data_IF_809767065745
#
_entry.id   IF_809767065745
#
_cell.length_a   1.000
_cell.length_b   1.000
_cell.length_c   1.000
_cell.angle_alpha   90.00
_cell.angle_beta   90.00
_cell.angle_gamma   90.00
#
_symmetry.space_group_name_H-M   'P 1'
#
loop_
_entity.id
_entity.type
_entity.pdbx_description
1 polymer ?
#
# COMPACT_ATOMS: atom_id res chain seq x y z
N UNK A 1 28.78 10.28 8.95
CA UNK A 1 28.65 8.79 9.12
C UNK A 1 29.62 7.61 8.08
N UNK A 2 29.67 6.41 8.72
CA UNK A 2 30.49 5.63 7.83
C UNK A 2 29.15 5.05 6.79
N UNK A 3 29.58 5.30 5.63
CA UNK A 3 27.64 5.04 5.21
C UNK A 3 27.89 3.69 4.74
N UNK A 4 27.80 2.48 5.35
CA UNK A 4 27.14 1.21 4.45
C UNK A 4 27.32 1.25 3.35
N UNK A 5 27.49 -0.27 2.61
CA UNK A 5 27.94 -0.23 1.63
C UNK A 5 26.17 -0.56 0.82
N UNK A 6 25.26 -0.61 1.44
CA UNK A 6 23.73 -1.06 0.86
C UNK A 6 23.37 0.46 0.88
N UNK A 7 23.87 1.68 1.12
CA UNK A 7 23.75 2.75 0.92
C UNK A 7 24.37 4.16 -0.32
N UNK A 8 23.13 4.68 -1.01
CA UNK A 8 24.14 5.44 -1.83
C UNK A 8 23.66 6.88 -1.41
N UNK A 9 24.34 7.91 -0.89
CA UNK A 9 23.51 8.90 -0.86
C UNK A 9 23.62 9.81 -2.76
N UNK A 10 22.22 10.09 -3.14
CA UNK A 10 22.52 10.72 -4.35
C UNK A 10 23.27 11.73 -4.55
N UNK A 11 23.84 12.05 -5.20
CA UNK A 11 24.59 13.08 -4.81
C UNK A 11 23.89 14.31 -5.53
N UNK A 12 24.55 15.72 -4.90
CA UNK A 12 23.85 17.13 -5.18
C UNK A 12 23.38 17.26 -6.94
N UNK A 13 23.30 18.27 -6.97
CA UNK A 13 22.75 19.03 -8.70
C UNK A 13 23.10 18.20 -9.91
N UNK A 14 24.50 17.98 -9.87
CA UNK A 14 25.63 17.38 -10.84
C UNK A 14 24.86 16.12 -11.85
N UNK A 15 24.38 15.19 -10.70
CA UNK A 15 23.81 13.93 -11.17
C UNK A 15 22.29 13.75 -12.08
N UNK A 16 21.24 14.83 -11.56
CA UNK A 16 20.10 15.40 -12.13
C UNK A 16 20.48 15.57 -13.71
N UNK A 17 21.41 15.44 -14.50
CA UNK A 17 21.43 15.90 -15.51
C UNK A 17 21.84 14.40 -16.21
N UNK A 18 22.28 13.63 -15.45
CA UNK A 18 22.72 11.99 -16.20
C UNK A 18 21.36 11.02 -16.31
N UNK A 19 19.87 11.33 -15.91
CA UNK A 19 18.92 11.02 -16.14
C UNK A 19 18.91 11.07 -17.64
N UNK A 20 19.59 10.31 -17.97
CA UNK A 20 19.82 10.05 -19.85
C UNK A 20 18.49 9.12 -20.12
N UNK A 21 17.52 8.81 -19.70
CA UNK A 21 16.28 7.55 -20.11
C UNK A 21 15.47 8.18 -19.03
N UNK A 22 14.12 8.38 -19.48
CA UNK A 22 13.06 8.67 -18.53
C UNK A 22 12.68 8.03 -17.83
N UNK A 23 12.32 8.40 -16.84
CA UNK A 23 11.32 7.41 -15.90
C UNK A 23 11.00 5.82 -15.87
N UNK A 24 11.93 5.21 -16.24
CA UNK A 24 11.95 3.51 -16.56
C UNK A 24 12.89 3.22 -15.80
N UNK A 25 14.20 3.43 -16.29
CA UNK A 25 15.43 3.01 -15.87
C UNK A 25 15.69 4.00 -14.20
N UNK A 26 15.27 2.67 -12.92
CA UNK A 26 16.14 3.29 -11.72
C UNK A 26 17.60 3.52 -11.99
N UNK A 27 17.85 4.60 -11.08
CA UNK A 27 19.23 5.47 -10.97
C UNK A 27 20.12 4.31 -10.48
N UNK A 28 19.48 3.59 -8.99
CA UNK A 28 20.03 2.83 -8.52
C UNK A 28 20.13 0.96 -8.51
N UNK A 29 19.18 0.75 -9.64
CA UNK A 29 19.54 -0.43 -10.45
C UNK A 29 20.60 -1.19 -10.75
N UNK A 30 22.20 0.25 -10.90
CA UNK A 30 22.87 -0.22 -11.75
C UNK A 30 24.01 -0.62 -10.31
N UNK A 31 23.60 0.08 -9.05
CA UNK A 31 24.36 0.12 -7.91
C UNK A 31 24.06 -0.49 -6.98
N UNK A 32 22.45 -0.90 -6.71
CA UNK A 32 22.29 -1.36 -5.55
C UNK A 32 21.18 -2.84 -6.38
N UNK A 33 22.21 -3.84 -7.32
CA UNK A 33 21.55 -4.84 -7.77
C UNK A 33 20.94 -5.73 -6.22
N UNK A 34 21.25 -5.98 -5.24
CA UNK A 34 20.37 -6.76 -4.13
C UNK A 34 19.69 -5.88 -3.22
N UNK A 35 19.11 -4.63 -3.96
CA UNK A 35 18.65 -3.99 -3.13
C UNK A 35 19.47 -2.70 -1.78
N UNK A 36 18.97 -1.89 -1.32
CA UNK A 36 19.43 -1.18 -0.75
C UNK A 36 18.90 0.16 -0.06
N UNK A 37 19.48 1.38 0.33
CA UNK A 37 18.92 2.70 0.36
C UNK A 37 19.78 3.81 0.10
N UNK A 38 18.46 4.91 -0.74
CA UNK A 38 19.02 5.76 -1.71
C UNK A 38 18.78 6.66 -0.25
N UNK A 39 19.88 7.93 -0.22
CA UNK A 39 19.54 8.52 0.22
C UNK A 39 19.40 10.39 0.22
N UNK A 40 18.26 10.92 -0.60
CA UNK A 40 18.27 12.27 -0.98
C UNK A 40 18.57 13.22 -0.03
N UNK A 41 17.87 13.28 1.26
CA UNK A 41 18.04 14.41 2.11
C UNK A 41 18.43 13.64 3.83
N UNK A 42 19.34 14.24 4.39
CA UNK A 42 19.97 14.19 5.32
C UNK A 42 18.86 13.95 6.70
N UNK A 43 17.80 14.12 6.22
CA UNK A 43 16.81 13.61 7.74
C UNK A 43 16.53 12.17 7.25
N UNK A 44 16.25 11.93 6.01
CA UNK A 44 16.25 10.08 5.94
C UNK A 44 17.22 9.53 6.88
N UNK A 45 18.22 9.77 7.11
CA UNK A 45 19.80 9.08 8.31
C UNK A 45 18.86 9.02 9.17
N UNK A 46 18.05 9.68 9.86
CA UNK A 46 17.26 9.58 11.14
C UNK A 46 16.32 8.11 10.97
N UNK A 47 15.52 7.97 9.87
CA UNK A 47 14.80 6.83 9.58
C UNK A 47 15.54 5.71 9.18
N UNK A 48 16.92 5.97 8.68
CA UNK A 48 17.84 4.75 8.60
C UNK A 48 18.33 4.36 9.70
N UNK A 49 18.73 5.08 10.98
CA UNK A 49 19.53 4.63 12.18
C UNK A 49 21.22 4.26 11.29
N UNK A 50 21.79 3.83 12.31
CA UNK A 50 23.40 4.04 12.28
C UNK A 50 23.35 2.55 11.32
N UNK A 51 23.05 1.59 11.45
CA UNK A 51 23.12 0.31 10.75
C UNK A 51 21.86 -0.62 9.71
N UNK A 52 21.59 0.57 9.18
CA UNK A 52 20.36 -0.02 8.08
C UNK A 52 20.59 -1.60 7.14
N UNK A 53 19.72 -2.23 7.38
CA UNK A 53 19.80 -3.58 6.63
C UNK A 53 18.77 -3.95 5.72
N UNK A 54 18.98 -4.56 4.51
CA UNK A 54 17.97 -5.44 3.90
C UNK A 54 18.05 -6.57 3.00
N UNK A 55 17.35 -7.20 3.58
CA UNK A 55 16.82 -8.75 2.68
C UNK A 55 16.00 -9.70 2.10
N UNK A 56 16.13 -10.24 1.26
CA UNK A 56 14.96 -11.21 1.23
C UNK A 56 15.02 -12.39 2.29
N UNK A 57 13.44 -12.75 2.83
CA UNK A 57 12.79 -13.26 3.55
C UNK A 57 12.18 -14.50 3.34
N UNK A 58 11.46 -14.47 2.15
CA UNK A 58 10.67 -15.13 1.51
C UNK A 58 10.65 -15.25 0.00
N UNK A 59 10.93 -16.17 -0.70
CA UNK A 59 10.42 -16.43 -2.75
C UNK A 59 9.76 -17.69 -3.04
N UNK A 60 8.66 -17.46 -4.26
CA UNK A 60 8.33 -18.21 -4.47
C UNK A 60 8.25 -18.03 -6.15
N UNK A 61 7.80 -18.84 -6.66
CA UNK A 61 7.55 -18.43 -7.88
C UNK A 61 6.42 -17.84 -8.51
N UNK A 62 5.29 -18.01 -8.03
CA UNK A 62 4.43 -17.28 -7.88
C UNK A 62 4.15 -15.69 -7.36
N UNK A 63 3.25 -14.29 -7.66
CA UNK A 63 3.34 -13.57 -6.95
C UNK A 63 2.42 -13.56 -5.54
N UNK A 64 3.05 -13.93 -4.74
CA UNK A 64 2.58 -14.26 -3.62
C UNK A 64 2.41 -13.01 -2.46
N UNK A 65 3.31 -11.69 -3.06
CA UNK A 65 3.70 -11.21 -2.02
C UNK A 65 3.40 -9.37 -2.89
N UNK A 66 2.23 -8.77 -3.08
CA UNK A 66 1.33 -7.72 -3.57
C UNK A 66 1.04 -6.86 -2.70
N UNK A 67 -0.11 -7.04 -2.11
CA UNK A 67 -1.14 -6.51 -1.36
C UNK A 67 -1.59 -6.61 0.03
N UNK A 68 -1.99 -5.67 0.95
CA UNK A 68 -2.54 -6.11 2.73
C UNK A 68 -1.42 -5.70 3.54
N UNK A 69 -0.50 -5.65 3.46
CA UNK A 69 0.79 -6.25 4.16
C UNK A 69 0.15 -5.83 5.95
N UNK A 70 -0.29 -6.39 6.78
CA UNK A 70 -0.97 -6.26 7.69
C UNK A 70 -0.12 -7.09 9.00
N UNK A 71 0.15 -6.39 9.37
CA UNK A 71 1.21 -6.96 10.90
C UNK A 71 0.26 -7.40 11.97
N UNK A 72 0.65 -7.87 12.86
CA UNK A 72 -0.19 -8.51 14.24
C UNK A 72 1.19 -8.53 15.35
N UNK A 73 0.79 -7.45 15.99
CA UNK A 73 2.13 -6.84 17.47
C UNK A 73 1.83 -8.14 18.13
N UNK A 74 0.79 -8.68 18.38
CA UNK A 74 0.51 -9.69 19.39
C UNK A 74 1.83 -11.24 19.14
N UNK A 75 1.54 -11.42 17.92
CA UNK A 75 2.26 -12.64 17.41
C UNK A 75 3.59 -12.38 16.60
N UNK A 76 3.79 -11.15 16.08
CA UNK A 76 4.82 -10.69 15.16
C UNK A 76 4.40 -11.61 13.70
N UNK A 77 3.18 -11.93 13.17
CA UNK A 77 2.29 -12.37 12.07
C UNK A 77 2.33 -11.20 11.07
N UNK A 78 2.57 -11.67 9.60
CA UNK A 78 2.21 -10.66 8.76
C UNK A 78 1.21 -11.26 7.80
N UNK A 79 -0.30 -10.66 7.36
CA UNK A 79 -0.96 -11.11 6.45
C UNK A 79 -0.76 -10.27 5.13
N UNK A 80 -0.53 -11.17 4.22
CA UNK A 80 -0.62 -10.39 2.84
C UNK A 80 -1.55 -11.15 1.74
N UNK A 81 -1.82 -10.66 0.66
CA UNK A 81 -2.42 -11.24 -0.43
C UNK A 81 -1.20 -11.45 -2.12
N UNK A 82 -1.53 -12.05 -2.61
CA UNK A 82 -0.93 -12.44 -3.85
C UNK A 82 -1.28 -11.23 -4.96
N UNK A 83 -0.50 -11.00 -5.93
CA UNK A 83 -1.21 -10.59 -6.93
C UNK A 83 -1.94 -11.70 -8.19
N UNK A 84 -2.67 -11.17 -9.04
CA UNK A 84 -3.44 -12.44 -9.41
C UNK A 84 -2.94 -13.52 -9.76
N UNK A 85 -3.33 -14.42 -9.73
CA UNK A 85 -2.33 -15.76 -9.79
C UNK A 85 -3.35 -16.56 -10.75
N UNK A 86 -2.96 -17.14 -11.82
CA UNK A 86 -4.06 -18.12 -13.08
C UNK A 86 -3.71 -19.58 -12.76
N UNK A 87 -5.09 -20.21 -12.21
CA UNK A 87 -4.98 -21.57 -12.59
C UNK A 87 -6.00 -21.73 -13.20
N UNK A 88 -5.61 -23.23 -14.01
CA UNK A 88 -6.61 -23.07 -15.07
C UNK A 88 -7.62 -22.32 -15.86
N UNK A 89 -7.02 -21.04 -16.26
CA UNK A 89 -7.56 -20.10 -16.98
C UNK A 89 -8.68 -18.83 -15.85
N UNK A 90 -8.32 -19.60 -15.05
CA UNK A 90 -9.44 -18.56 -13.96
C UNK A 90 -8.22 -17.89 -12.90
N UNK A 91 -8.58 -16.34 -12.64
CA UNK A 91 -7.87 -15.45 -11.61
C UNK A 91 -7.94 -15.86 -10.46
N UNK A 92 -7.18 -16.05 -8.74
CA UNK A 92 -7.51 -16.42 -7.80
C UNK A 92 -6.36 -15.42 -7.22
N UNK A 93 -6.10 -15.43 -5.94
CA UNK A 93 -5.71 -14.01 -5.10
C UNK A 93 -5.35 -15.26 -3.91
N UNK A 94 -4.40 -15.78 -3.43
CA UNK A 94 -3.82 -16.54 -2.14
C UNK A 94 -3.88 -15.45 -0.70
N UNK A 95 -4.52 -15.59 0.03
CA UNK A 95 -3.60 -15.09 1.07
C UNK A 95 -2.98 -15.77 1.62
N UNK A 96 -1.76 -15.36 2.57
CA UNK A 96 -0.70 -16.31 3.47
C UNK A 96 -0.68 -15.36 4.60
N UNK A 97 -0.69 -16.34 5.67
CA UNK A 97 0.47 -15.98 6.78
C UNK A 97 1.42 -15.87 6.89
N UNK A 98 2.64 -14.91 7.06
CA UNK A 98 4.15 -15.07 7.23
C UNK A 98 4.34 -15.11 8.54
N UNK A 99 5.46 -16.21 9.21
CA UNK A 99 5.52 -16.03 10.69
C UNK A 99 7.13 -16.15 10.57
N UNK A 100 7.66 -15.86 11.80
CA UNK A 100 8.86 -16.11 11.93
C UNK A 100 9.06 -17.59 12.96
N UNK A 101 10.03 -18.50 13.13
CA UNK A 101 10.33 -18.88 14.25
C UNK A 101 11.65 -19.18 13.73
N UNK A 102 12.25 -20.27 14.87
CA UNK A 102 13.89 -20.55 14.82
C UNK A 102 14.64 -20.84 13.75
N UNK A 103 13.90 -21.74 12.84
CA UNK A 103 14.38 -21.66 11.51
C UNK A 103 14.58 -20.17 10.12
N UNK A 104 13.32 -19.31 10.62
CA UNK A 104 13.24 -18.62 9.98
C UNK A 104 11.74 -17.78 9.24
N UNK A 105 11.72 -16.79 8.16
CA UNK A 105 10.54 -16.75 8.05
C UNK A 105 9.45 -18.12 7.20
N UNK A 106 8.14 -18.41 7.55
CA UNK A 106 7.33 -18.81 6.73
C UNK A 106 6.56 -18.58 6.04
N UNK A 107 6.03 -19.20 5.17
CA UNK A 107 4.69 -18.03 4.33
C UNK A 107 3.54 -19.64 4.25
N UNK A 108 2.85 -19.33 5.19
CA UNK A 108 1.57 -20.12 5.07
C UNK A 108 0.11 -19.86 3.94
N UNK A 109 0.00 -20.53 3.07
CA UNK A 109 -1.50 -20.04 2.64
C UNK A 109 -2.39 -20.21 3.28
N UNK A 110 -3.24 -19.52 3.31
CA UNK A 110 -4.79 -19.50 4.07
C UNK A 110 -5.92 -19.49 3.26
N UNK A 111 -7.22 -20.18 3.32
CA UNK A 111 -8.12 -20.13 2.78
C UNK A 111 -9.65 -19.66 3.57
N UNK A 112 -9.87 -18.15 4.06
CA UNK A 112 -10.95 -17.56 4.41
C UNK A 112 -12.30 -17.51 3.70
N UNK A 113 -12.19 -17.94 2.76
CA UNK A 113 -13.13 -17.77 1.55
C UNK A 113 -13.25 -15.88 1.51
N UNK A 114 -12.67 -15.41 1.08
CA UNK A 114 -12.45 -13.98 0.70
C UNK A 114 -12.05 -14.17 -0.67
N UNK A 115 -13.00 -12.96 -1.70
CA UNK A 115 -12.76 -13.58 -3.03
C UNK A 115 -12.27 -12.50 -3.99
N UNK A 116 -10.40 -13.10 -4.14
CA UNK A 116 -10.05 -11.80 -4.86
C UNK A 116 -9.71 -10.94 -3.74
N UNK A 117 -9.27 -10.77 -2.65
CA UNK A 117 -8.80 -10.08 -1.51
C UNK A 117 -7.43 -8.99 -2.34
N UNK A 118 -8.00 -7.73 -1.88
CA UNK A 118 -6.87 -7.07 -2.07
C UNK A 118 -6.08 -6.36 -1.29
N UNK A 119 -6.00 -5.49 -0.93
CA UNK A 119 -5.88 -4.64 0.82
C UNK A 119 -6.52 -5.10 1.91
N UNK A 120 -5.68 -4.37 3.18
CA UNK A 120 -6.40 -5.19 4.16
C UNK A 120 -5.42 -4.12 5.46
N UNK A 121 -6.45 -4.28 6.33
CA UNK A 121 -6.01 -3.42 7.50
C UNK A 121 -6.08 -4.30 9.11
N UNK A 122 -5.52 -3.86 10.31
CA UNK A 122 -5.69 -4.19 11.13
C UNK A 122 -7.51 -3.35 11.74
N UNK A 123 -8.30 -4.59 12.23
CA UNK A 123 -9.57 -4.05 12.65
C UNK A 123 -10.13 -5.13 13.69
N UNK A 124 -10.45 -4.20 14.97
CA UNK A 124 -10.71 -5.26 16.25
C UNK A 124 -9.47 -5.88 16.53
N UNK A 125 -10.14 -7.37 16.59
CA UNK A 125 -8.94 -8.38 17.20
C UNK A 125 -8.29 -8.94 15.91
N UNK A 126 -8.58 -8.92 14.65
CA UNK A 126 -8.23 -9.24 13.42
C UNK A 126 -7.85 -7.84 12.22
N UNK A 127 -8.20 -8.70 11.29
CA UNK A 127 -8.56 -8.06 10.16
C UNK A 127 -9.60 -7.93 9.02
N UNK A 128 -9.37 -6.22 8.24
CA UNK A 128 -10.26 -6.00 7.65
C UNK A 128 -9.86 -5.98 6.30
N UNK A 129 -10.32 -6.84 5.24
CA UNK A 129 -9.80 -6.89 3.89
C UNK A 129 -11.03 -6.26 2.82
N UNK A 130 -10.27 -5.95 1.67
CA UNK A 130 -11.17 -5.23 0.90
C UNK A 130 -11.22 -6.46 -0.14
N UNK A 131 -12.25 -7.02 -0.14
CA UNK A 131 -13.04 -7.88 -1.34
C UNK A 131 -13.12 -7.02 -2.65
N UNK A 132 -12.28 -7.86 -3.41
CA UNK A 132 -12.95 -7.26 -4.89
C UNK A 132 -13.87 -7.74 -5.61
N UNK A 133 -14.21 -8.77 -5.28
CA UNK A 133 -15.39 -9.56 -5.70
C UNK A 133 -15.30 -10.31 -7.05
N UNK A 134 -16.67 -10.76 -7.87
CA UNK A 134 -16.07 -11.69 -8.87
C UNK A 134 -17.08 -11.00 -10.19
N UNK A 135 -17.43 -12.23 -10.88
CA UNK A 135 -18.36 -11.80 -12.44
C UNK A 135 -19.55 -11.61 -11.96
N UNK A 136 -19.71 -12.66 -10.62
CA UNK A 136 -21.46 -12.67 -9.99
C UNK A 136 -20.93 -13.14 -8.86
N UNK A 137 -20.17 -12.16 -7.96
CA UNK A 137 -20.57 -11.77 -6.69
C UNK A 137 -20.13 -10.73 -6.49
N UNK A 138 -21.01 -9.86 -5.52
CA UNK A 138 -20.07 -8.19 -5.36
C UNK A 138 -19.14 -8.32 -4.72
N UNK A 139 -18.25 -7.67 -4.67
CA UNK A 139 -17.47 -6.67 -3.44
C UNK A 139 -17.73 -6.50 -2.16
N UNK A 140 -16.71 -6.01 -1.76
CA UNK A 140 -17.21 -5.46 -0.38
C UNK A 140 -15.37 -5.69 0.80
N UNK A 141 -16.08 -5.11 1.90
CA UNK A 141 -15.19 -5.17 2.84
C UNK A 141 -15.74 -6.34 4.16
N UNK A 142 -14.59 -6.94 4.68
CA UNK A 142 -14.87 -8.19 4.85
C UNK A 142 -14.05 -8.26 6.14
N UNK A 143 -14.72 -8.77 7.73
CA UNK A 143 -13.64 -8.82 8.59
C UNK A 143 -12.90 -10.59 8.81
N UNK A 144 -12.24 -10.71 9.24
CA UNK A 144 -11.35 -12.03 9.17
C UNK A 144 -10.70 -12.06 10.65
N UNK A 145 -10.90 -13.08 11.19
CA UNK A 145 -10.13 -13.29 12.84
C UNK A 145 -8.71 -14.16 12.43
N UNK A 146 -7.89 -13.72 13.16
CA UNK A 146 -6.33 -13.87 12.51
C UNK A 146 -6.03 -15.33 13.27
N UNK A 147 -6.68 -16.00 13.52
CA UNK A 147 -6.61 -17.34 14.04
C UNK A 147 -7.71 -18.51 12.94
N UNK A 148 -6.88 -19.51 13.02
CA UNK A 148 -7.65 -20.99 12.12
C UNK A 148 -9.33 -20.93 13.77
N UNK A 149 -10.26 -21.24 12.84
CA UNK A 149 -10.80 -21.50 11.58
C UNK A 149 -10.86 -20.57 10.20
N UNK A 150 -9.97 -18.82 10.82
CA UNK A 150 -10.32 -18.14 10.27
C UNK A 150 -11.70 -17.60 9.66
N UNK A 151 -12.67 -17.34 10.66
CA UNK A 151 -14.16 -16.84 10.21
C UNK A 151 -13.79 -15.22 10.12
N UNK A 152 -14.91 -15.16 8.82
CA UNK A 152 -15.07 -13.85 8.25
C UNK A 152 -16.44 -13.70 8.40
N UNK A 153 -16.60 -12.30 8.45
CA UNK A 153 -17.94 -11.42 8.66
C UNK A 153 -17.56 -10.50 7.57
N UNK A 154 -18.80 -10.10 6.64
CA UNK A 154 -19.06 -9.32 5.57
C UNK A 154 -19.25 -7.61 6.59
N UNK A 155 -19.18 -7.26 6.21
CA UNK A 155 -19.04 -5.69 6.83
C UNK A 155 -19.93 -4.68 5.84
N UNK A 156 -19.56 -4.74 4.69
CA UNK A 156 -20.20 -3.89 3.05
C UNK A 156 -20.12 -4.49 2.12
N UNK A 157 -21.32 -4.18 1.26
CA UNK A 157 -21.05 -4.74 0.04
C UNK A 157 -21.56 -3.90 -0.93
N UNK A 158 -22.35 -2.68 -0.90
CA UNK A 158 -22.78 -1.53 -1.49
C UNK A 158 -22.89 -0.68 -1.06
N UNK A 159 -23.38 0.45 -2.44
CA UNK A 159 -23.54 1.83 -1.92
C UNK A 159 -24.88 2.63 -2.18
N UNK A 160 -26.21 2.55 -1.71
CA UNK A 160 -27.05 1.99 -1.98
C UNK A 160 -27.78 1.84 -2.85
N UNK A 161 -27.72 0.25 -2.70
CA UNK A 161 -27.69 -0.80 -3.77
C UNK A 161 -26.90 -0.86 -4.81
N UNK A 162 -25.95 -0.36 -4.96
CA UNK A 162 -25.06 -0.13 -6.19
C UNK A 162 -23.74 -1.12 -5.36
N UNK A 163 -23.62 -2.10 -6.52
CA UNK A 163 -22.35 -2.75 -6.02
C UNK A 163 -21.19 -1.64 -6.24
N UNK A 164 -20.12 -2.04 -5.48
CA UNK A 164 -18.61 -1.36 -5.61
C UNK A 164 -18.05 -1.54 -6.78
N UNK A 165 -17.03 -1.19 -6.93
CA UNK A 165 -16.37 -1.80 -8.55
C UNK A 165 -15.44 -2.73 -7.95
N UNK A 166 -14.69 -2.22 -6.90
CA UNK A 166 -13.71 -3.28 -6.50
C UNK A 166 -12.45 -2.83 -5.88
N UNK A 167 -13.22 -2.63 -4.44
CA UNK A 167 -12.68 -1.59 -2.98
C UNK A 167 -10.96 -2.63 -3.19
N UNK A 168 -10.28 -1.40 -2.80
CA UNK A 168 -8.51 -1.20 -3.24
C UNK A 168 -8.13 -1.64 -1.62
N UNK A 169 -7.88 -0.42 -0.93
CA UNK A 169 -6.97 -0.22 -0.08
C UNK A 169 -7.71 0.47 1.02
N UNK A 170 -7.90 0.17 2.01
CA UNK A 170 -8.72 0.64 3.54
C UNK A 170 -7.94 0.84 4.83
N UNK A 171 -8.09 1.92 5.40
CA UNK A 171 -7.66 2.63 7.05
C UNK A 171 -8.54 2.90 7.43
N UNK A 172 -8.26 2.04 8.96
CA UNK A 172 -9.74 2.88 9.93
C UNK A 172 -8.66 4.53 10.78
N UNK A 173 -9.56 5.38 11.30
CA UNK A 173 -9.85 6.47 11.48
C UNK A 173 -10.45 6.20 13.37
N UNK A 174 -9.62 6.79 14.21
CA UNK A 174 -9.65 7.15 15.28
C UNK A 174 -10.76 7.26 16.34
N UNK A 175 -12.14 7.77 15.17
CA UNK A 175 -13.44 7.64 15.83
C UNK A 175 -13.85 6.36 15.05
N UNK A 176 -13.53 5.22 14.97
CA UNK A 176 -13.94 4.05 14.64
C UNK A 176 -14.02 3.86 13.22
N UNK A 177 -14.37 5.15 12.40
CA UNK A 177 -14.83 4.94 11.31
C UNK A 177 -13.95 4.44 10.15
N UNK A 178 -14.06 3.44 9.00
CA UNK A 178 -13.76 3.04 8.23
C UNK A 178 -13.76 3.56 7.03
N UNK A 179 -12.44 4.26 6.22
CA UNK A 179 -12.56 4.82 4.51
C UNK A 179 -11.72 4.11 4.02
N UNK A 180 -12.10 3.65 3.11
CA UNK A 180 -11.55 2.86 2.05
C UNK A 180 -11.64 3.46 0.25
N UNK A 181 -10.96 2.58 -0.98
CA UNK A 181 -11.03 3.46 -1.81
C UNK A 181 -11.96 2.21 -2.77
N UNK A 182 -12.43 2.69 -3.93
CA UNK A 182 -13.41 1.96 -5.25
C UNK A 182 -13.03 2.02 -6.24
N UNK A 183 -11.38 2.03 -6.91
CA UNK A 183 -11.44 2.02 -8.15
C UNK A 183 -12.10 1.22 -9.48
N UNK A 184 -11.88 1.17 -10.64
CA UNK A 184 -12.31 0.61 -11.95
C UNK A 184 -11.15 -0.73 -12.03
N UNK A 185 -9.69 -0.69 -11.06
CA UNK A 185 -9.38 -2.25 -11.32
C UNK A 185 -9.89 -3.57 -11.47
N UNK A 186 -10.92 -4.11 -11.16
CA UNK A 186 -11.78 -5.21 -11.16
C UNK A 186 -12.17 -4.91 -12.76
N UNK A 187 -12.53 -3.79 -13.19
CA UNK A 187 -13.19 -4.35 -14.54
C UNK A 187 -12.00 -4.32 -15.54
N UNK A 188 -11.41 -3.28 -15.39
CA UNK A 188 -10.35 -2.78 -16.39
C UNK A 188 -9.36 -4.65 -16.53
N UNK A 189 -9.49 -5.19 -15.39
CA UNK A 189 -8.80 -6.69 -15.17
C UNK A 189 -9.52 -7.73 -15.33
N UNK A 190 -10.67 -7.74 -15.99
CA UNK A 190 -11.85 -8.16 -16.09
C UNK A 190 -12.37 -9.33 -15.14
N UNK A 191 -11.94 -9.19 -13.69
CA UNK A 191 -12.85 -9.74 -12.73
C UNK A 191 -14.22 -9.20 -12.18
N UNK A 192 -14.29 -8.40 -12.78
CA UNK A 192 -15.83 -7.29 -12.35
C UNK A 192 -16.70 -6.70 -13.60
N UNK A 193 -17.85 -7.38 -13.72
CA UNK A 193 -18.65 -6.13 -14.60
C UNK A 193 -18.39 -4.88 -14.64
N UNK A 194 -18.82 -4.36 -15.95
CA UNK A 194 -19.02 -2.82 -15.86
C UNK A 194 -19.65 -2.02 -14.75
N UNK A 195 -18.47 -1.01 -14.40
CA UNK A 195 -19.05 0.19 -12.83
C UNK A 195 -20.18 0.32 -12.78
N UNK A 196 -20.85 0.36 -11.67
CA UNK A 196 -22.28 1.15 -11.40
C UNK A 196 -21.73 2.42 -11.08
N UNK A 197 -20.58 2.64 -10.36
CA UNK A 197 -20.48 3.70 -9.10
C UNK A 197 -18.75 4.41 -10.08
N UNK A 198 -18.84 5.80 -9.92
CA UNK A 198 -17.53 6.04 -10.03
C UNK A 198 -16.40 6.09 -9.58
N UNK A 199 -14.98 6.13 -9.71
CA UNK A 199 -13.71 5.77 -8.60
C UNK A 199 -14.02 7.13 -7.58
N UNK A 200 -14.35 6.23 -6.11
CA UNK A 200 -14.36 7.61 -5.22
C UNK A 200 -13.95 6.89 -3.74
N UNK A 201 -13.57 7.42 -2.75
CA UNK A 201 -13.11 7.20 -1.57
C UNK A 201 -14.66 7.46 -1.04
N UNK A 202 -14.88 6.38 0.06
CA UNK A 202 -15.84 6.52 0.86
C UNK A 202 -15.24 6.29 2.17
N UNK A 203 -16.08 6.63 3.47
CA UNK A 203 -16.08 6.64 4.70
C UNK A 203 -17.39 6.12 4.95
N UNK A 204 -17.18 4.68 5.60
CA UNK A 204 -18.26 4.11 6.20
C UNK A 204 -18.18 3.98 7.99
N UNK A 205 -19.43 4.21 8.48
CA UNK A 205 -19.55 4.48 9.96
C UNK A 205 -20.02 2.87 10.60
N UNK A 206 -19.30 1.86 11.27
CA UNK A 206 -20.31 1.05 11.45
C UNK A 206 -20.87 1.32 12.36
N UNK A 207 -20.68 2.17 13.54
CA UNK A 207 -21.40 2.35 14.47
C UNK A 207 -22.85 2.62 14.36
N UNK A 208 -23.30 3.58 13.00
CA UNK A 208 -24.38 4.08 12.88
C UNK A 208 -25.11 3.85 11.12
N UNK A 209 -24.03 2.57 10.75
CA UNK A 209 -24.49 2.16 9.47
C UNK A 209 -24.29 3.37 8.21
N UNK A 210 -23.80 4.15 9.13
CA UNK A 210 -24.32 5.29 7.49
C UNK A 210 -22.68 4.97 6.82
N UNK A 211 -23.05 5.73 5.30
CA UNK A 211 -22.15 5.25 4.20
C UNK A 211 -22.27 6.72 3.64
N UNK A 212 -20.86 7.46 2.90
CA UNK A 212 -20.79 8.63 2.21
C UNK A 212 -19.44 8.55 1.19
N UNK A 213 -19.72 8.91 -0.02
CA UNK A 213 -18.62 9.37 -1.08
C UNK A 213 -18.19 10.65 -0.54
N UNK A 214 -16.58 10.29 -0.07
CA UNK A 214 -16.05 11.37 -0.13
C UNK A 214 -15.31 12.23 -0.72
N UNK A 215 -14.80 11.67 -1.89
CA UNK A 215 -13.96 12.27 -3.09
C UNK A 215 -14.51 11.60 -3.92
N UNK A 216 -14.57 12.23 -5.12
CA UNK A 216 -14.76 11.55 -6.52
C UNK A 216 -13.51 11.91 -7.68
N UNK A 217 -12.63 13.02 -7.07
CA UNK A 217 -11.72 13.76 -7.87
C UNK A 217 -10.40 13.22 -8.35
N UNK A 218 -10.45 11.98 -7.90
CA UNK A 218 -8.77 11.11 -8.29
C UNK A 218 -9.66 10.37 -9.41
N UNK A 219 -8.69 10.18 -10.49
CA UNK A 219 -9.05 9.31 -11.63
C UNK A 219 -8.81 7.80 -11.39
N UNK A 220 -7.52 7.13 -10.25
CA UNK A 220 -7.73 5.87 -9.91
C UNK A 220 -6.85 6.35 -8.21
N UNK A 221 -8.12 6.22 -7.30
CA UNK A 221 -7.41 6.80 -6.08
C UNK A 221 -7.77 4.87 -5.29
N UNK A 222 -6.16 4.71 -5.26
CA UNK A 222 -5.85 3.88 -4.44
C UNK A 222 -5.52 3.05 -3.12
N UNK A 223 -4.10 3.22 -2.74
CA UNK A 223 -3.66 3.18 -1.23
C UNK A 223 -3.75 5.04 -0.52
N UNK A 224 -4.45 4.65 0.69
CA UNK A 224 -4.96 5.64 1.95
C UNK A 224 -4.60 5.49 2.92
N UNK A 225 -3.96 6.65 3.53
CA UNK A 225 -3.24 6.90 5.21
C UNK A 225 -3.59 7.88 5.36
N UNK A 226 -4.26 8.10 7.03
CA UNK A 226 -4.09 9.72 7.86
C UNK A 226 -2.39 10.04 8.29
N UNK A 227 -2.32 11.09 8.30
CA UNK A 227 -1.34 12.03 9.12
C UNK A 227 -1.38 11.37 10.82
N UNK A 228 -0.56 11.91 11.27
CA UNK A 228 -0.38 10.87 13.30
C UNK A 228 -1.27 11.52 13.55
N UNK A 229 -1.55 13.06 13.69
CA UNK A 229 -2.77 13.83 14.13
C UNK A 229 -4.25 13.12 13.19
N UNK A 230 -4.41 12.47 12.41
CA UNK A 230 -5.94 12.45 11.47
C UNK A 230 -6.14 13.77 11.19
N UNK A 231 -5.42 15.07 10.71
CA UNK A 231 -6.46 15.93 10.82
C UNK A 231 -6.16 16.11 8.90
N UNK A 232 -5.10 15.25 8.16
CA UNK A 232 -4.83 14.80 6.73
C UNK A 232 -4.86 13.88 6.01
N UNK A 233 -6.14 13.68 5.56
CA UNK A 233 -5.89 12.55 4.83
C UNK A 233 -5.17 12.09 3.39
N UNK A 234 -4.48 11.54 3.30
CA UNK A 234 -3.47 10.89 1.80
C UNK A 234 -3.94 9.75 1.03
N UNK A 235 -4.13 10.24 -0.14
CA UNK A 235 -4.64 9.27 -1.11
C UNK A 235 -3.94 9.11 -2.40
N UNK A 236 -3.06 7.74 -2.93
CA UNK A 236 -2.61 7.47 -4.00
C UNK A 236 -3.62 7.34 -5.45
N UNK A 237 -3.12 8.52 -6.51
CA UNK A 237 -4.07 8.03 -8.00
C UNK A 237 -2.80 7.56 -8.64
N UNK A 238 -3.07 7.00 -9.59
CA UNK A 238 -2.11 5.86 -10.14
C UNK A 238 -2.48 5.40 -11.49
N UNK A 239 -3.21 6.52 -11.92
CA UNK A 239 -3.84 6.59 -13.43
C UNK A 239 -3.23 6.60 -14.53
N UNK A 240 -2.05 6.68 -13.87
CA UNK A 240 -0.27 6.80 -14.48
C UNK A 240 -0.01 5.33 -15.16
N UNK A 241 -0.75 4.12 -14.60
CA UNK A 241 -0.63 2.54 -15.23
C UNK A 241 -2.26 2.41 -15.75
N UNK A 242 -2.20 1.84 -16.91
CA UNK A 242 -3.52 1.31 -17.74
C UNK A 242 -3.06 -0.18 -17.96
N UNK A 243 -4.17 -0.99 -17.44
CA UNK A 243 -3.40 -2.65 -17.80
C UNK A 243 -4.36 -3.43 -17.53
N UNK A 244 -4.96 -4.56 -19.01
CA UNK A 244 -5.99 -5.04 -18.99
C UNK A 244 -5.50 -7.03 -18.28
N UNK A 245 -6.79 -7.63 -18.72
CA UNK A 245 -6.25 -8.96 -18.89
C UNK A 245 -5.30 -9.54 -20.16
N UNK A 246 -4.99 -8.63 -20.74
CA UNK A 246 -4.50 -9.11 -22.33
C UNK A 246 -3.28 -8.28 -22.37
N UNK A 247 -2.78 -7.26 -21.62
CA UNK A 247 -1.73 -6.78 -22.14
C UNK A 247 -0.43 -6.41 -20.54
N UNK A 248 0.21 -6.21 -20.37
CA UNK A 248 1.49 -5.92 -19.47
C UNK A 248 1.18 -4.43 -19.20
N UNK A 249 0.89 -4.02 -18.02
CA UNK A 249 0.87 -2.64 -17.65
C UNK A 249 1.25 -1.42 -18.69
N UNK A 250 0.47 -0.74 -19.34
CA UNK A 250 1.03 0.28 -20.04
C UNK A 250 1.40 1.39 -18.82
N UNK A 251 2.61 1.86 -18.44
CA UNK A 251 2.96 2.91 -18.07
C UNK A 251 2.58 4.79 -18.92
N UNK A 252 2.13 5.54 -18.79
CA UNK A 252 1.85 6.85 -19.33
C UNK A 252 2.33 7.65 -18.14
N UNK A 253 3.38 8.23 -18.44
CA UNK A 253 4.02 9.60 -17.77
C UNK A 253 3.24 10.57 -17.90
N UNK A 254 2.22 10.93 -18.66
CA UNK A 254 1.81 11.98 -18.31
C UNK A 254 0.49 12.26 -17.43
N UNK A 255 -0.17 10.98 -16.94
CA UNK A 255 -1.08 10.74 -16.11
C UNK A 255 -0.93 10.61 -14.73
N UNK A 256 -1.72 10.46 -14.09
CA UNK A 256 -1.29 10.72 -12.23
C UNK A 256 -0.44 9.35 -11.94
N UNK A 257 0.49 9.91 -11.01
CA UNK A 257 1.46 9.26 -10.25
C UNK A 257 2.21 9.80 -9.09
N UNK A 258 0.81 9.85 -8.37
CA UNK A 258 0.59 11.10 -7.79
C UNK A 258 0.09 10.69 -6.16
N UNK A 259 0.40 11.73 -5.00
CA UNK A 259 0.08 11.52 -3.76
C UNK A 259 -0.96 12.68 -3.58
N UNK A 260 -2.17 12.65 -3.25
CA UNK A 260 -2.59 14.23 -3.06
C UNK A 260 -3.00 13.96 -1.73
N UNK A 261 -2.97 15.25 -1.23
CA UNK A 261 -3.51 15.37 0.75
C UNK A 261 -5.06 15.84 0.42
N UNK A 262 -5.22 15.66 1.64
CA UNK A 262 -6.80 16.44 1.85
C UNK A 262 -7.08 16.50 3.36
N UNK A 263 -7.45 18.00 3.62
CA UNK A 263 -7.74 18.28 5.23
C UNK A 263 -9.25 17.82 5.62
N UNK A 264 -8.92 17.28 6.46
CA UNK A 264 -10.35 16.37 7.24
C UNK A 264 -10.84 17.90 8.09
N UNK A 265 -12.24 18.15 7.49
CA UNK A 265 -12.95 19.47 8.35
C UNK A 265 -14.31 18.56 8.80
N UNK A 266 -14.77 19.85 10.06
CA UNK A 266 -16.20 19.02 9.96
C UNK A 266 -17.03 20.41 9.44
N UNK A 267 -18.33 19.98 9.15
CA UNK A 267 -19.30 21.14 8.25
C UNK A 267 -20.63 20.74 8.79
N UNK A 268 -21.03 21.03 9.48
CA UNK A 268 -22.96 20.88 9.89
C UNK A 268 -22.57 19.89 11.06
N UNK A 269 -21.69 19.18 11.60
CA UNK A 269 -21.23 18.02 12.42
C UNK A 269 -21.26 16.79 11.70
N UNK A 270 -20.69 16.69 10.52
CA UNK A 270 -19.92 15.91 9.80
C UNK A 270 -18.81 15.97 8.80
N UNK A 271 -17.79 15.14 9.23
CA UNK A 271 -16.65 15.27 8.27
C UNK A 271 -16.60 15.63 6.53
N UNK A 272 -15.59 15.96 6.18
CA UNK A 272 -15.19 16.36 4.57
C UNK A 272 -13.84 16.33 4.63
N UNK A 273 -14.01 16.09 3.49
CA UNK A 273 -12.48 16.27 2.42
C UNK A 273 -12.34 17.32 1.86
N UNK A 274 -11.01 18.60 2.23
CA UNK A 274 -11.56 19.88 1.78
C UNK A 274 -9.40 20.08 1.20
N UNK A 275 -9.65 21.25 0.71
CA UNK A 275 -8.27 21.71 0.53
C UNK A 275 -7.62 20.86 -0.25
N UNK A 276 -7.96 19.97 -1.39
CA UNK A 276 -6.89 18.82 -2.03
C UNK A 276 -5.97 19.82 -2.61
N UNK A 277 -5.08 18.99 -2.34
CA UNK A 277 -3.54 19.72 -2.92
C UNK A 277 -2.52 18.53 -3.26
N UNK A 278 -1.70 18.45 -4.60
CA UNK A 278 -0.58 17.55 -4.85
C UNK A 278 0.15 17.68 -3.65
N UNK A 279 0.27 16.48 -2.61
CA UNK A 279 1.26 15.98 -2.04
C UNK A 279 2.47 15.66 -2.42
N UNK A 280 3.23 14.72 -3.31
CA UNK A 280 3.85 14.08 -4.11
C UNK A 280 4.06 13.68 -5.22
N UNK A 281 4.42 13.48 -5.80
CA UNK A 281 5.15 12.76 -7.51
C UNK A 281 5.93 11.58 -6.98
N UNK A 282 5.66 10.55 -7.98
CA UNK A 282 6.43 8.69 -7.62
C UNK A 282 7.68 9.46 -8.51
N UNK A 283 8.78 9.44 -7.98
CA UNK A 283 9.85 9.54 -9.01
C UNK A 283 10.01 8.34 -10.24
N UNK A 284 9.47 7.25 -9.65
CA UNK A 284 9.72 5.66 -10.55
C UNK A 284 8.49 5.42 -10.79
N UNK A 285 7.56 4.85 -11.70
CA UNK A 285 6.15 4.34 -11.20
C UNK A 285 5.24 4.83 -10.80
N UNK A 286 4.19 4.70 -10.11
CA UNK A 286 3.00 5.12 -9.85
C UNK A 286 3.11 4.95 -8.02
N UNK A 287 3.12 5.60 -6.93
CA UNK A 287 2.43 5.19 -5.99
C UNK A 287 1.29 4.86 -5.28
N UNK A 288 1.42 3.25 -5.31
CA UNK A 288 0.62 2.45 -4.99
C UNK A 288 0.40 2.26 -2.78
N UNK A 289 0.65 1.32 -2.66
CA UNK A 289 0.22 1.07 -1.24
C UNK A 289 0.77 2.33 -0.52
N UNK A 290 0.47 2.85 0.34
CA UNK A 290 0.73 4.19 1.45
C UNK A 290 0.84 3.97 3.26
N UNK A 291 1.61 4.77 3.56
CA UNK A 291 1.93 4.61 5.15
C UNK A 291 2.33 5.84 5.07
N UNK A 292 2.19 6.32 6.81
CA UNK A 292 2.51 7.39 7.45
C UNK A 292 3.20 6.52 8.93
N UNK A 293 4.90 7.32 8.69
CA UNK A 293 5.25 7.70 10.64
C UNK A 293 4.60 8.11 11.62
N UNK A 294 5.13 7.85 12.67
CA UNK A 294 4.61 9.15 13.68
C UNK A 294 5.04 10.34 14.01
N UNK A 295 6.17 10.64 12.86
CA UNK A 295 6.92 11.56 12.69
C UNK A 295 6.49 12.78 11.57
N UNK A 296 5.40 11.88 10.93
CA UNK A 296 4.28 12.32 9.89
C UNK A 296 5.09 12.11 9.14
N UNK A 297 6.39 11.40 8.41
CA UNK A 297 6.96 11.10 6.81
C UNK A 297 5.82 10.43 6.18
N UNK A 298 5.84 10.31 5.08
CA UNK A 298 5.07 9.12 3.71
C UNK A 298 5.51 8.24 3.37
N UNK A 299 4.91 7.45 3.09
CA UNK A 299 5.85 6.32 2.55
C UNK A 299 4.81 5.40 1.43
N UNK A 300 5.54 5.64 0.35
CA UNK A 300 4.14 4.74 -0.61
C UNK A 300 5.12 3.50 -1.00
N UNK A 301 5.13 2.33 -1.57
CA UNK A 301 5.16 1.51 -2.40
C UNK A 301 5.23 2.00 -4.10
N UNK A 302 6.49 2.25 -4.77
CA UNK A 302 6.95 2.51 -6.50
C UNK A 302 7.83 1.55 -6.86
N UNK A 303 7.86 2.26 -7.96
CA UNK A 303 8.49 1.35 -9.01
C UNK A 303 9.64 0.96 -9.14
N UNK A 304 10.55 1.32 -8.00
CA UNK A 304 11.79 0.91 -7.32
C UNK A 304 11.92 1.08 -6.20
N UNK A 305 10.62 0.23 -5.26
CA UNK A 305 10.93 0.15 -3.71
C UNK A 305 9.79 1.17 -2.95
N UNK A 306 10.19 1.26 -2.13
CA UNK A 306 9.16 2.72 -1.45
C UNK A 306 9.69 3.71 -1.43
N UNK A 307 9.24 4.85 -1.81
CA UNK A 307 9.62 6.03 -1.55
C UNK A 307 9.25 6.64 -0.25
N UNK A 308 10.00 7.78 0.19
CA UNK A 308 9.67 8.20 1.45
C UNK A 308 9.85 9.59 1.29
N UNK A 309 8.61 10.77 1.74
CA UNK A 309 8.84 12.05 1.57
C UNK A 309 8.81 12.50 2.98
N UNK A 310 8.79 14.03 3.68
CA UNK A 310 8.84 14.07 4.75
C UNK A 310 7.45 14.39 4.76
N UNK A 311 6.53 15.30 6.15
CA UNK A 311 5.95 16.13 6.18
C UNK A 311 5.31 17.03 4.75
N UNK A 312 6.01 17.85 4.35
CA UNK A 312 6.20 18.52 3.21
C UNK A 312 6.24 18.38 1.96
N UNK A 313 6.31 17.36 1.78
CA UNK A 313 5.74 16.14 0.49
C UNK A 313 7.19 16.79 -0.64
N UNK A 314 8.73 17.01 0.18
CA UNK A 314 9.71 16.75 -0.22
C UNK A 314 10.21 15.41 -0.27
N UNK A 315 10.85 14.33 -1.52
CA UNK A 315 11.20 13.69 -0.87
C UNK A 315 12.63 13.04 -0.76
N UNK A 316 12.80 12.53 0.05
CA UNK A 316 13.96 12.51 1.35
C UNK A 316 14.74 10.91 0.88
N UNK A 317 14.18 10.18 0.53
CA UNK A 317 14.95 8.69 0.95
C UNK A 317 14.49 7.90 -0.08
N UNK A 318 14.68 6.58 -0.25
CA UNK A 318 13.97 5.22 -0.66
C UNK A 318 14.40 4.30 -0.11
N UNK A 319 13.62 3.25 0.21
CA UNK A 319 13.81 1.88 0.16
C UNK A 319 14.19 1.27 -1.13
N UNK A 320 14.93 0.93 -1.06
CA UNK A 320 15.23 0.27 -2.90
C UNK A 320 15.30 -1.33 -2.76
N UNK A 321 14.17 -1.30 -3.69
CA UNK A 321 13.82 -3.13 -4.29
C UNK A 321 13.93 -3.12 -5.56
N UNK A 322 14.88 -3.64 -6.46
CA UNK A 322 15.08 -4.31 -7.41
C UNK A 322 13.56 -4.89 -8.12
N UNK A 323 12.60 -3.97 -9.29
CA UNK A 323 11.38 -4.50 -9.40
C UNK A 323 10.11 -3.77 -8.54
N UNK A 324 10.63 -2.80 -7.68
CA UNK A 324 9.47 -2.15 -7.09
C UNK A 324 9.31 -2.93 -6.29
N UNK A 325 8.05 -1.82 -5.18
CA UNK A 325 7.08 -2.83 -4.57
C UNK A 325 5.76 -1.87 -4.09
N UNK A 326 4.58 -2.91 -4.45
CA UNK A 326 3.35 -2.64 -4.29
C UNK A 326 2.38 -1.81 -2.97
N UNK A 327 2.69 -2.77 -2.03
CA UNK A 327 2.78 -2.58 -0.60
C UNK A 327 3.22 -3.03 0.52
N UNK A 328 2.88 -2.77 1.93
CA UNK A 328 4.34 -2.65 2.73
C UNK A 328 3.76 -2.50 4.20
N UNK A 329 4.02 -2.86 5.06
CA UNK A 329 3.74 -2.64 6.17
C UNK A 329 5.01 -2.78 7.31
N UNK A 330 5.17 -1.74 8.20
CA UNK A 330 5.53 -1.37 9.64
C UNK A 330 5.93 -2.69 10.20
N UNK A 331 6.73 -3.22 11.22
CA UNK A 331 7.05 -4.16 12.21
C UNK A 331 7.22 -3.41 13.36
N UNK A 332 8.07 -4.35 14.19
CA UNK A 332 8.50 -3.58 15.32
C UNK A 332 9.98 -3.36 15.57
N UNK A 333 10.22 -2.29 16.05
CA UNK A 333 11.63 -2.41 16.16
C UNK A 333 12.52 -1.27 14.98
N UNK A 334 11.51 -0.66 14.48
CA UNK A 334 11.99 -0.33 12.91
C UNK A 334 12.55 -1.61 11.81
N UNK A 335 11.36 -2.34 11.97
CA UNK A 335 11.31 -3.57 11.08
C UNK A 335 10.16 -3.07 10.19
N UNK A 336 10.60 -2.79 8.49
CA UNK A 336 9.67 -2.87 7.41
C UNK A 336 9.74 -3.72 6.61
N UNK A 337 8.25 -4.54 6.27
CA UNK A 337 8.17 -5.61 5.25
C UNK A 337 7.81 -5.27 4.17
N UNK A 338 8.03 -5.46 2.94
CA UNK A 338 8.12 -4.88 1.78
C UNK A 338 7.76 -6.27 0.60
N UNK A 339 6.12 -5.63 -0.13
CA UNK A 339 5.68 -6.91 -1.12
C UNK A 339 6.30 -6.42 -2.13
N UNK A 340 6.85 -7.81 -2.95
CA UNK A 340 7.89 -7.26 -4.52
C UNK A 340 7.40 -8.45 -4.95
N UNK A 341 6.08 -8.69 -5.36
CA UNK A 341 5.99 -9.91 -6.41
C UNK A 341 6.04 -11.07 -5.69
N UNK A 342 7.00 -11.48 -6.62
CA UNK A 342 7.69 -13.02 -6.13
C UNK A 342 8.18 -13.13 -4.99
N UNK A 343 8.81 -12.06 -4.33
CA UNK A 343 9.51 -11.83 -3.13
C UNK A 343 9.22 -11.11 -2.41
N UNK A 344 9.13 -11.05 -0.87
CA UNK A 344 8.99 -10.66 0.43
C UNK A 344 10.35 -10.35 0.94
N UNK A 345 10.60 -8.95 1.00
CA UNK A 345 11.81 -8.20 1.75
C UNK A 345 11.58 -8.25 3.03
N UNK A 346 12.71 -7.99 3.72
CA UNK A 346 12.80 -6.89 5.04
C UNK A 346 13.90 -5.93 5.25
N UNK A 347 13.38 -4.76 5.61
CA UNK A 347 14.65 -3.76 5.57
C UNK A 347 14.44 -3.81 7.67
N UNK A 348 15.39 -3.21 8.27
CA UNK A 348 15.98 -3.43 9.30
C UNK A 348 16.12 -1.59 8.99
N UNK A 349 15.45 -1.01 9.75
CA UNK A 349 15.37 1.08 9.57
C UNK A 349 15.76 1.16 11.69
N UNK A 350 16.40 2.32 11.66
CA UNK A 350 16.49 2.82 13.23
C UNK A 350 15.27 2.17 13.95
N UNK A 351 15.68 1.63 15.08
CA UNK A 351 15.08 0.91 16.29
C UNK A 351 13.91 2.11 17.01
N UNK A 352 14.06 2.90 16.49
CA UNK A 352 13.18 4.37 16.95
C UNK A 352 12.05 4.82 15.86
N UNK A 353 12.03 4.37 15.06
CA UNK A 353 11.67 4.72 13.79
C UNK A 353 9.77 3.61 14.23
N UNK A 354 8.95 4.25 13.99
CA UNK A 354 7.82 4.12 14.23
C UNK A 354 6.31 4.12 13.26
N UNK A 355 5.51 3.18 12.65
CA UNK A 355 4.66 3.58 12.09
C UNK A 355 3.35 4.02 13.13
N UNK A 356 2.74 5.11 12.01
CA UNK A 356 1.47 5.22 12.71
C UNK A 356 0.61 4.82 13.18
N UNK A 357 -0.28 3.76 12.17
CA UNK A 357 -1.05 3.08 12.39
C UNK A 357 -1.18 2.02 13.67
N UNK A 358 0.06 1.89 13.91
CA UNK A 358 -0.14 0.80 15.12
C UNK A 358 0.75 1.83 16.32
N UNK A 359 1.73 2.57 15.91
CA UNK A 359 2.42 3.19 16.78
C UNK A 359 3.69 2.36 16.91
N UNK A 360 3.96 1.86 16.07
CA UNK A 360 5.12 0.47 16.66
C UNK A 360 6.14 0.34 15.73
#
# INVERSE_FOLDING_TARGET
>A
MSISNSCIVYPGKELASMRKEYFREPFAERSLPQGGFVVHDERFSQILGSHPTIEVIAEDNEPFAHEAGVYIPETGDIYITSNHIRHAGKKHVRISRVFKNETGYHVEPIEPGIALANGGVNYREGILFCEQGSLIEPGGLVYMEPNQPYETEMIIRDYHGRQFNSVNDVVIHKDGSIWFTDPTYGYEQGIRPLPQLPAQTYRYDPETGDIRAMDDSLTKPNGLCFSPDQLTLYITDTAGVSGDTHSSGIYSPAKPASIYAFDIITRHGAPFLANKRLFAFADVGIPDGIKCDTEGNVYSGCGDGVHVWSPGGTLIGKVYVPGGCANFCFGKGGEMFLLNEQKMWRAQLSPELRGDLLGL
#
